data_IF_301343517562
#
_entry.id   IF_301343517562
#
_cell.length_a   1.000
_cell.length_b   1.000
_cell.length_c   1.000
_cell.angle_alpha   90.00
_cell.angle_beta   90.00
_cell.angle_gamma   90.00
#
_symmetry.space_group_name_H-M   'P 1'
#
loop_
_entity.id
_entity.type
_entity.pdbx_description
1 polymer ?
#
# COMPACT_ATOMS: atom_id res chain seq x y z
N UNK A 1 19.72 24.07 -1.57
CA UNK A 1 20.77 23.18 -1.94
C UNK A 1 20.00 23.05 -3.55
N UNK A 2 20.80 22.72 -5.06
CA UNK A 2 19.84 21.93 -5.87
C UNK A 2 19.71 20.15 -5.47
N UNK A 3 18.32 19.39 -5.38
CA UNK A 3 18.39 18.56 -5.58
C UNK A 3 18.96 17.82 -6.49
N UNK A 4 19.95 16.94 -5.65
CA UNK A 4 20.10 15.48 -6.53
C UNK A 4 19.38 15.02 -7.12
N UNK A 5 19.66 14.38 -8.93
CA UNK A 5 18.52 13.75 -9.59
C UNK A 5 18.14 12.57 -8.57
N UNK A 6 17.05 12.06 -8.43
CA UNK A 6 16.65 10.81 -7.34
C UNK A 6 17.14 9.70 -8.29
N UNK A 7 17.49 8.87 -7.82
CA UNK A 7 17.95 7.22 -8.75
C UNK A 7 16.65 6.91 -9.54
N UNK A 8 16.60 6.42 -10.61
CA UNK A 8 15.91 5.47 -11.10
C UNK A 8 15.61 4.41 -10.12
N UNK A 9 14.24 3.99 -9.61
CA UNK A 9 13.57 2.79 -9.12
C UNK A 9 13.80 1.52 -10.17
N UNK A 10 14.04 0.75 -9.76
CA UNK A 10 14.35 -0.71 -10.15
C UNK A 10 13.37 -1.70 -9.47
N UNK A 11 13.06 -2.46 -9.85
CA UNK A 11 12.01 -3.87 -9.12
C UNK A 11 12.51 -4.71 -7.87
N UNK A 12 14.13 -4.75 -7.90
CA UNK A 12 15.16 -5.23 -7.47
C UNK A 12 15.22 -4.19 -5.94
N UNK A 13 14.91 -2.77 -5.57
CA UNK A 13 14.62 -1.60 -4.65
C UNK A 13 13.03 -2.73 -3.75
N UNK A 14 12.50 -2.77 -4.15
CA UNK A 14 10.89 -3.41 -3.71
C UNK A 14 11.81 -4.93 -3.02
N UNK A 15 11.54 -4.63 -1.60
CA UNK A 15 11.41 -6.14 -1.13
C UNK A 15 10.55 -6.10 0.10
N UNK A 16 10.34 -7.57 0.56
CA UNK A 16 9.13 -7.72 1.80
C UNK A 16 8.03 -8.24 0.87
N UNK A 17 8.34 -8.40 -0.38
CA UNK A 17 6.62 -8.72 -0.74
C UNK A 17 6.13 -10.09 -0.92
N UNK A 18 7.58 -10.95 -0.45
CA UNK A 18 6.98 -12.82 -0.09
C UNK A 18 5.46 -12.47 0.73
N UNK A 19 4.64 -12.00 2.03
CA UNK A 19 4.15 -12.49 2.41
C UNK A 19 3.08 -11.51 2.18
N UNK A 20 2.85 -10.98 1.06
CA UNK A 20 1.28 -10.15 1.14
C UNK A 20 0.48 -11.06 0.12
N UNK A 21 0.92 -11.97 -0.13
CA UNK A 21 -0.18 -13.20 -0.73
C UNK A 21 -1.23 -13.45 0.47
N UNK A 22 -0.34 -14.05 1.80
CA UNK A 22 -0.57 -14.54 3.17
C UNK A 22 -1.57 -13.59 3.89
N UNK A 23 -0.61 -12.00 3.63
CA UNK A 23 -1.27 -10.63 4.46
C UNK A 23 -2.96 -10.00 3.66
N UNK A 24 -2.59 -10.39 2.35
CA UNK A 24 -4.10 -9.92 1.70
C UNK A 24 -4.93 -11.38 2.07
N UNK A 25 -4.94 -12.06 1.94
CA UNK A 25 -6.03 -13.41 2.78
C UNK A 25 -6.41 -13.37 4.15
N UNK A 26 -5.12 -12.68 5.01
CA UNK A 26 -5.77 -12.33 6.16
C UNK A 26 -6.54 -10.95 6.46
N UNK A 27 -6.07 -9.91 5.49
CA UNK A 27 -6.54 -8.53 5.50
C UNK A 27 -7.79 -8.81 4.83
N UNK A 28 -8.54 -9.51 4.01
CA UNK A 28 -9.64 -9.84 3.24
C UNK A 28 -10.83 -9.64 3.99
N UNK A 29 -10.86 -9.91 4.75
CA UNK A 29 -11.77 -9.48 5.87
C UNK A 29 -12.44 -8.23 6.54
N UNK A 30 -11.46 -7.11 6.02
CA UNK A 30 -11.63 -5.63 6.18
C UNK A 30 -11.92 -5.20 4.79
N UNK A 31 -11.91 -6.01 3.36
CA UNK A 31 -12.31 -5.13 2.52
C UNK A 31 -13.31 -4.82 2.17
N UNK A 32 -14.45 -4.52 3.25
CA UNK A 32 -15.89 -4.18 3.00
C UNK A 32 -16.20 -3.10 4.03
N UNK A 33 -14.82 -3.57 5.26
CA UNK A 33 -14.86 -2.52 6.24
C UNK A 33 -14.99 -1.05 6.16
N UNK A 34 -15.68 0.12 6.35
CA UNK A 34 -15.52 1.25 6.21
C UNK A 34 -15.84 1.59 4.64
N UNK A 35 -16.40 0.99 3.96
CA UNK A 35 -16.68 1.52 2.79
C UNK A 35 -17.95 2.20 2.57
N UNK A 36 -19.30 2.14 3.68
CA UNK A 36 -19.96 3.01 3.53
C UNK A 36 -20.01 4.29 4.15
N UNK A 37 -19.11 4.75 4.34
CA UNK A 37 -18.25 5.87 5.08
C UNK A 37 -18.39 7.19 4.37
N UNK A 38 -17.76 6.52 2.87
CA UNK A 38 -18.20 7.78 1.62
C UNK A 38 -19.59 8.35 1.58
N UNK A 39 -20.18 9.06 2.03
CA UNK A 39 -20.91 9.89 2.42
C UNK A 39 -21.65 10.50 0.35
N UNK A 40 -20.42 10.59 -0.26
CA UNK A 40 -20.32 11.26 -1.63
C UNK A 40 -20.60 10.14 -2.74
N UNK A 41 -21.07 9.00 -1.94
CA UNK A 41 -20.81 7.47 -3.00
C UNK A 41 -20.03 7.77 -4.43
N UNK A 42 -18.84 8.29 -4.35
CA UNK A 42 -18.11 8.69 -5.45
C UNK A 42 -16.62 8.09 -5.11
N UNK A 43 -15.88 6.76 -3.84
CA UNK A 43 -15.56 6.59 -3.64
C UNK A 43 -15.24 5.16 -3.27
N UNK A 44 -15.02 4.09 -3.63
CA UNK A 44 -15.16 2.95 -2.56
C UNK A 44 -13.65 2.83 -1.78
N UNK A 45 -13.55 2.48 -0.34
CA UNK A 45 -11.97 2.85 0.47
C UNK A 45 -12.06 1.33 0.80
N UNK A 46 -11.80 0.46 0.66
CA UNK A 46 -10.97 -0.87 1.06
C UNK A 46 -9.96 -0.63 1.65
N UNK A 47 -10.16 -0.99 2.85
CA UNK A 47 -8.91 -0.87 4.11
C UNK A 47 -8.12 -1.97 4.00
N UNK A 48 -8.29 -3.22 3.39
CA UNK A 48 -7.33 -4.32 2.89
C UNK A 48 -6.31 -3.78 2.37
N UNK A 49 -6.65 -3.56 0.68
CA UNK A 49 -5.60 -2.51 0.31
C UNK A 49 -4.83 -1.49 0.48
N UNK A 50 -5.92 -0.53 1.30
CA UNK A 50 -5.02 0.46 2.50
C UNK A 50 -3.88 -0.32 3.42
N UNK A 51 -4.22 -1.30 4.11
CA UNK A 51 -3.27 -1.38 4.80
C UNK A 51 -2.03 -2.26 4.32
N UNK A 52 -2.17 -3.02 2.89
CA UNK A 52 -1.25 -3.51 1.78
C UNK A 52 -0.26 -2.39 1.45
N UNK A 53 -1.11 -0.94 0.98
CA UNK A 53 0.08 0.10 1.05
C UNK A 53 1.06 0.82 2.23
N UNK A 54 0.42 0.34 3.56
CA UNK A 54 1.14 0.95 4.74
C UNK A 54 1.99 -0.07 4.62
N UNK A 55 1.98 -1.26 4.62
CA UNK A 55 2.77 -2.64 5.02
C UNK A 55 4.21 -2.43 3.34
N UNK A 56 3.73 -1.95 2.49
CA UNK A 56 4.39 -1.52 0.92
C UNK A 56 5.71 -0.40 1.89
N UNK A 57 4.83 0.18 1.67
CA UNK A 57 5.80 2.06 2.56
C UNK A 57 6.86 1.19 3.67
N UNK A 58 6.28 0.67 4.77
CA UNK A 58 6.82 0.21 5.87
C UNK A 58 8.01 -0.64 5.52
N UNK A 59 7.95 -1.28 4.48
CA UNK A 59 9.36 -2.54 4.01
C UNK A 59 10.01 -1.61 3.00
N UNK A 60 9.65 -0.81 2.27
CA UNK A 60 10.41 -0.17 1.36
C UNK A 60 10.84 1.67 1.45
N UNK A 61 12.10 1.78 2.19
CA UNK A 61 12.43 3.07 2.26
C UNK A 61 12.28 3.82 1.37
N UNK A 62 12.92 2.90 -0.22
CA UNK A 62 12.75 3.66 -0.97
C UNK A 62 11.37 4.33 -1.64
N UNK A 63 10.31 4.39 -0.96
CA UNK A 63 9.30 4.66 -1.41
C UNK A 63 8.53 5.84 -0.75
N UNK A 64 9.42 6.68 0.05
CA UNK A 64 9.51 7.34 0.71
C UNK A 64 9.97 9.02 0.44
#
# INVERSE_FOLDING_TARGET
>A
MPQSPRAEITAKDIVGLKYFDQLGELLQQLHDVGCQRDRAENRSLHMDQYCMLILLYMFNPVVT
#
